data_IF_250126311204
#
_entry.id   IF_250126311204
#
_cell.length_a   1.000
_cell.length_b   1.000
_cell.length_c   1.000
_cell.angle_alpha   90.00
_cell.angle_beta   90.00
_cell.angle_gamma   90.00
#
_symmetry.space_group_name_H-M   'P 1'
#
loop_
_entity.id
_entity.type
_entity.pdbx_description
1 polymer ?
#
# COMPACT_ATOMS: atom_id res chain seq x y z
N UNK A 1 70.98 41.68 35.22
CA UNK A 1 72.55 41.52 33.93
C UNK A 1 71.86 40.48 33.50
N UNK A 2 72.22 40.08 32.17
CA UNK A 2 72.53 38.81 31.40
C UNK A 2 72.95 37.32 31.76
N UNK A 3 72.50 36.59 31.54
CA UNK A 3 72.90 35.64 30.17
C UNK A 3 72.03 34.63 29.63
N UNK A 4 71.76 34.79 28.20
CA UNK A 4 71.50 33.91 27.87
C UNK A 4 72.48 32.06 27.41
N UNK A 5 72.02 31.16 27.43
CA UNK A 5 72.10 30.32 26.16
C UNK A 5 71.41 28.31 26.40
N UNK A 6 70.54 28.07 25.82
CA UNK A 6 70.77 27.47 24.52
C UNK A 6 71.23 26.09 24.77
N UNK A 7 70.33 25.18 24.62
CA UNK A 7 70.51 23.26 24.44
C UNK A 7 69.16 22.60 24.20
N UNK A 8 68.98 22.41 22.42
CA UNK A 8 68.73 21.16 22.11
C UNK A 8 67.62 20.41 22.89
N UNK A 9 66.46 20.67 22.10
CA UNK A 9 65.22 19.66 21.70
C UNK A 9 65.94 18.10 21.14
N UNK A 10 65.02 17.78 21.58
CA UNK A 10 65.27 15.98 21.41
C UNK A 10 63.64 15.36 21.18
N UNK A 11 62.71 15.92 20.29
CA UNK A 11 61.51 15.36 19.96
C UNK A 11 61.79 13.69 19.80
N UNK A 12 60.95 13.02 20.76
CA UNK A 12 60.75 11.86 20.21
C UNK A 12 59.27 11.26 19.75
N UNK A 13 59.10 10.98 18.40
CA UNK A 13 58.07 10.89 17.90
C UNK A 13 57.61 9.26 18.06
N UNK A 14 56.65 9.19 18.57
CA UNK A 14 56.38 7.76 18.87
C UNK A 14 55.58 7.52 17.24
N UNK A 15 55.85 7.19 16.52
CA UNK A 15 54.99 6.43 15.19
C UNK A 15 54.07 5.89 15.63
N UNK A 16 52.80 5.95 16.06
CA UNK A 16 51.56 4.85 16.25
C UNK A 16 50.98 4.61 14.48
N UNK A 17 51.93 3.83 13.88
CA UNK A 17 51.06 3.43 12.89
C UNK A 17 49.51 2.87 12.63
N UNK A 18 48.88 3.86 13.14
CA UNK A 18 47.46 3.94 13.41
C UNK A 18 46.93 4.04 11.47
N UNK A 19 46.61 2.57 11.36
CA UNK A 19 45.89 2.32 10.27
C UNK A 19 44.67 3.33 9.76
N UNK A 20 44.58 4.28 9.34
CA UNK A 20 43.55 5.32 8.70
C UNK A 20 42.03 4.97 8.45
N UNK A 21 41.41 3.99 8.89
CA UNK A 21 40.63 3.26 8.66
C UNK A 21 39.45 4.61 8.39
N UNK A 22 39.21 4.96 6.85
CA UNK A 22 38.55 6.27 6.30
C UNK A 22 37.35 6.02 7.46
N UNK A 23 36.94 7.61 7.44
CA UNK A 23 35.96 7.86 7.97
C UNK A 23 34.61 6.92 7.17
N UNK A 24 33.85 6.31 7.76
CA UNK A 24 32.42 5.64 7.35
C UNK A 24 31.79 6.99 7.25
N UNK A 25 31.57 7.27 6.26
CA UNK A 25 30.80 8.31 5.98
C UNK A 25 29.32 7.40 6.34
N UNK A 26 28.40 7.57 7.57
CA UNK A 26 27.20 7.29 7.90
C UNK A 26 26.62 8.07 6.65
N UNK A 27 25.74 7.10 5.67
CA UNK A 27 25.06 7.26 4.31
C UNK A 27 23.95 8.00 4.99
N UNK A 28 23.49 9.20 4.44
CA UNK A 28 22.64 10.08 4.73
C UNK A 28 21.45 9.25 5.19
N UNK A 29 20.54 9.53 6.15
CA UNK A 29 19.32 9.16 6.63
C UNK A 29 18.65 9.13 5.41
N UNK A 30 18.41 7.83 4.82
CA UNK A 30 17.22 8.04 3.13
C UNK A 30 15.76 9.03 3.50
N UNK A 31 15.94 9.65 2.20
CA UNK A 31 14.42 11.23 3.03
C UNK A 31 13.29 10.34 2.35
N UNK A 32 13.10 9.25 1.96
CA UNK A 32 11.80 8.75 0.70
C UNK A 32 11.85 6.86 1.59
N UNK A 33 10.83 6.30 1.15
CA UNK A 33 10.45 5.00 1.74
C UNK A 33 9.97 4.68 0.88
N UNK A 34 10.18 3.68 -0.09
CA UNK A 34 9.18 3.20 -1.44
C UNK A 34 8.87 1.67 -0.80
N UNK A 35 7.20 1.34 -0.79
CA UNK A 35 7.03 0.49 -0.24
C UNK A 35 6.31 -0.48 -1.77
N UNK A 36 6.73 -1.62 -1.94
CA UNK A 36 6.32 -2.78 -2.75
C UNK A 36 5.30 -3.32 -2.91
N UNK A 37 4.47 -3.15 -3.48
CA UNK A 37 2.65 -3.75 -3.77
C UNK A 37 2.93 -4.58 -5.14
N UNK A 38 1.87 -5.79 -5.23
CA UNK A 38 1.48 -6.67 -5.95
C UNK A 38 1.07 -6.19 -7.30
N UNK A 39 1.28 -7.15 -8.27
CA UNK A 39 1.59 -6.35 -9.69
C UNK A 39 2.68 -5.58 -10.08
N UNK A 40 3.52 -5.08 -9.21
CA UNK A 40 4.82 -4.35 -9.50
C UNK A 40 4.14 -2.43 -9.00
N UNK A 41 3.25 -2.37 -8.46
CA UNK A 41 2.48 -0.48 -8.06
C UNK A 41 3.35 -0.82 -6.44
N UNK A 42 3.45 0.56 -6.30
CA UNK A 42 4.19 1.07 -5.52
C UNK A 42 3.44 2.14 -4.47
N UNK A 43 3.82 2.40 -3.27
CA UNK A 43 3.61 3.55 -2.54
C UNK A 43 4.98 4.24 -2.11
N UNK A 44 5.46 5.42 -2.83
CA UNK A 44 6.33 6.27 -2.12
C UNK A 44 5.85 7.12 -1.28
N UNK A 45 6.77 7.39 -0.14
CA UNK A 45 6.50 7.88 0.98
C UNK A 45 7.60 8.77 0.98
N UNK A 46 7.87 10.26 1.37
CA UNK A 46 8.24 11.10 1.88
C UNK A 46 7.88 12.16 2.51
N UNK A 47 8.67 13.35 2.72
CA UNK A 47 8.47 14.36 3.84
C UNK A 47 7.87 13.56 5.66
N UNK A 48 9.01 12.99 6.07
CA UNK A 48 9.15 12.24 7.10
C UNK A 48 9.74 13.64 8.37
N UNK A 49 8.49 13.05 9.23
CA UNK A 49 8.30 13.96 10.69
C UNK A 49 9.57 14.13 10.94
N UNK A 50 9.88 12.95 11.46
CA UNK A 50 11.05 12.57 12.04
C UNK A 50 11.96 12.17 11.53
N UNK A 51 13.30 12.44 10.49
CA UNK A 51 14.32 11.98 9.86
C UNK A 51 15.46 11.05 10.82
N UNK A 52 15.28 10.75 11.54
CA UNK A 52 16.16 10.35 12.65
C UNK A 52 15.50 8.86 12.99
N UNK A 53 14.29 9.15 13.46
CA UNK A 53 13.63 7.52 13.35
C UNK A 53 14.17 6.50 12.23
N UNK A 54 13.78 5.08 12.85
CA UNK A 54 14.48 4.38 11.34
C UNK A 54 13.30 4.29 9.79
N UNK A 55 13.85 3.99 9.01
CA UNK A 55 12.58 4.27 7.82
C UNK A 55 11.51 3.46 8.08
N UNK A 56 11.20 2.00 8.65
CA UNK A 56 10.40 1.71 8.80
C UNK A 56 9.26 1.86 10.14
N UNK A 57 9.32 3.03 11.14
CA UNK A 57 8.93 3.56 11.98
C UNK A 57 8.47 5.07 12.24
N UNK A 58 9.03 5.35 10.93
CA UNK A 58 8.97 6.62 10.55
C UNK A 58 7.26 7.19 10.04
N UNK A 59 6.68 8.20 10.73
CA UNK A 59 5.69 8.93 10.06
C UNK A 59 6.20 9.61 9.15
N UNK A 60 4.65 9.73 7.82
CA UNK A 60 4.97 10.54 6.89
C UNK A 60 4.15 11.68 6.67
N UNK A 61 3.95 12.45 5.51
CA UNK A 61 2.87 13.56 5.16
C UNK A 61 3.02 13.57 4.22
N UNK A 62 3.75 12.61 3.09
CA UNK A 62 3.32 12.49 1.87
C UNK A 62 3.26 10.87 1.16
N UNK A 63 2.36 10.71 0.60
CA UNK A 63 2.31 9.36 -0.46
C UNK A 63 1.90 9.40 -1.14
N UNK A 64 2.58 8.97 -2.22
CA UNK A 64 2.57 8.91 -3.80
C UNK A 64 1.99 7.48 -4.42
N UNK A 65 0.97 7.11 -4.94
CA UNK A 65 0.88 5.72 -5.77
C UNK A 65 1.68 5.70 -7.14
N UNK A 66 2.23 4.84 -7.10
CA UNK A 66 3.13 4.24 -8.17
C UNK A 66 2.24 2.88 -9.01
N UNK A 67 1.51 3.44 -10.49
CA UNK A 67 0.99 2.40 -10.79
C UNK A 67 2.23 1.33 -11.79
N UNK A 68 1.85 0.49 -12.39
CA UNK A 68 2.97 -0.20 -13.44
C UNK A 68 3.10 0.46 -14.31
N UNK A 69 2.06 0.73 -15.14
CA UNK A 69 2.03 1.66 -16.53
C UNK A 69 2.32 3.49 -16.01
N UNK A 70 3.31 3.44 -15.14
CA UNK A 70 4.08 4.20 -15.05
C UNK A 70 3.37 5.73 -14.39
N UNK A 71 1.74 5.40 -13.90
CA UNK A 71 0.70 6.93 -13.56
C UNK A 71 1.61 6.79 -12.15
N UNK A 72 1.22 7.65 -12.00
CA UNK A 72 1.65 8.30 -10.17
C UNK A 72 0.12 10.09 -10.00
N UNK A 73 0.38 9.34 -8.71
CA UNK A 73 -0.39 10.44 -8.16
C UNK A 73 -0.90 10.15 -6.54
N UNK A 74 -1.18 11.24 -5.91
CA UNK A 74 -1.11 11.76 -4.78
C UNK A 74 -2.07 11.05 -3.89
N UNK A 75 -1.99 10.21 -2.66
CA UNK A 75 -2.89 9.41 -1.90
C UNK A 75 -2.91 10.56 -0.50
N UNK A 76 -2.44 11.49 -0.54
CA UNK A 76 -1.93 12.54 0.86
C UNK A 76 -1.15 13.31 -0.15
N UNK A 77 -1.39 14.71 0.97
CA UNK A 77 -2.85 15.40 0.75
C UNK A 77 -3.73 15.05 -0.48
N UNK A 78 -4.87 15.14 -0.48
CA UNK A 78 -5.61 15.08 -1.63
C UNK A 78 -5.83 16.04 -2.26
N UNK A 79 -6.38 15.92 -3.31
CA UNK A 79 -6.41 17.11 -4.63
C UNK A 79 -7.27 18.07 -3.92
N UNK A 80 -6.83 19.24 -3.99
CA UNK A 80 -7.42 20.66 -3.60
C UNK A 80 -7.41 20.67 -1.67
N UNK A 81 -6.41 19.50 -1.22
CA UNK A 81 -6.18 19.85 -0.06
C UNK A 81 -4.97 20.45 0.63
N UNK A 82 -4.26 21.66 1.26
CA UNK A 82 -3.09 22.29 1.54
C UNK A 82 -2.18 21.06 2.25
N UNK A 83 -1.20 20.87 2.09
CA UNK A 83 -0.40 20.06 2.88
C UNK A 83 -0.63 20.66 4.39
N UNK A 84 -1.59 19.50 4.98
CA UNK A 84 -2.26 19.99 6.57
C UNK A 84 -0.52 19.22 7.40
N UNK A 85 -0.26 20.26 8.42
CA UNK A 85 0.74 20.15 9.15
C UNK A 85 0.31 18.98 10.14
N UNK A 86 -0.82 18.76 10.42
CA UNK A 86 -1.74 17.18 11.12
C UNK A 86 -1.48 16.25 10.29
N UNK A 87 -1.47 16.09 9.52
CA UNK A 87 -1.32 14.36 8.75
C UNK A 87 -0.07 13.38 8.93
N UNK A 88 -0.18 12.44 9.52
CA UNK A 88 0.57 11.55 9.89
C UNK A 88 0.32 9.95 8.89
N UNK A 89 1.54 9.34 8.13
CA UNK A 89 1.35 8.46 7.76
C UNK A 89 2.07 7.13 7.95
N UNK A 90 1.84 6.06 8.65
CA UNK A 90 2.88 5.01 8.94
C UNK A 90 2.50 3.85 7.87
N UNK A 91 3.80 3.69 6.85
CA UNK A 91 3.82 2.92 6.07
C UNK A 91 3.51 1.44 6.02
N UNK A 92 2.66 0.97 5.22
CA UNK A 92 1.86 -0.59 5.50
C UNK A 92 3.39 -1.25 5.62
N UNK A 93 3.17 -2.83 6.15
CA UNK A 93 3.77 -3.91 6.05
C UNK A 93 3.30 -4.59 5.25
N UNK A 94 3.87 -6.17 5.00
CA UNK A 94 3.03 -7.10 4.51
C UNK A 94 1.65 -7.34 4.78
N UNK A 95 1.57 -7.34 6.27
CA UNK A 95 0.11 -8.19 6.77
C UNK A 95 -1.12 -6.97 6.21
N UNK A 96 -0.88 -5.67 5.92
CA UNK A 96 -1.84 -4.79 5.58
C UNK A 96 -2.13 -4.75 3.91
N UNK A 97 -1.63 -6.06 3.55
CA UNK A 97 -1.70 -6.75 1.93
C UNK A 97 -2.97 -7.09 2.06
N UNK A 98 -3.97 -7.26 1.53
CA UNK A 98 -5.24 -8.38 1.31
C UNK A 98 -4.83 -9.60 0.79
N UNK A 99 -4.82 -10.63 1.51
CA UNK A 99 -4.99 -12.03 0.90
C UNK A 99 -5.05 -11.99 -0.48
N UNK A 100 -6.01 -11.60 -1.17
CA UNK A 100 -6.15 -11.51 -2.42
C UNK A 100 -5.23 -11.08 -3.42
N UNK A 101 -4.25 -10.23 -2.51
CA UNK A 101 -3.57 -9.37 -3.17
C UNK A 101 -4.48 -7.99 -3.94
N UNK A 102 -5.37 -8.06 -4.02
CA UNK A 102 -6.27 -6.60 -4.30
C UNK A 102 -6.23 -4.92 -3.60
N UNK A 103 -6.59 -5.17 -2.40
CA UNK A 103 -6.20 -3.97 -1.34
C UNK A 103 -4.92 -4.30 -0.86
N UNK A 104 -4.70 -2.50 -0.14
CA UNK A 104 -3.95 -2.59 0.84
C UNK A 104 -4.60 -1.68 1.76
N UNK A 105 -4.56 -1.63 2.95
CA UNK A 105 -4.54 -0.81 3.85
C UNK A 105 -3.49 0.21 4.55
N UNK A 106 -4.25 1.46 4.11
CA UNK A 106 -2.84 2.72 4.53
C UNK A 106 -3.44 3.60 6.00
N UNK A 107 -2.72 3.44 7.40
CA UNK A 107 -2.89 3.73 8.64
C UNK A 107 -2.84 5.50 8.54
N UNK A 108 -3.47 6.34 8.76
CA UNK A 108 -2.89 7.89 8.80
C UNK A 108 -3.77 8.62 10.32
N UNK A 109 -3.23 9.38 10.81
CA UNK A 109 -3.65 10.43 12.04
C UNK A 109 -3.44 11.62 11.27
N UNK A 110 -4.60 12.00 11.46
CA UNK A 110 -5.01 13.45 11.24
C UNK A 110 -5.09 14.19 12.40
N UNK A 111 -4.30 15.20 13.04
CA UNK A 111 -4.19 15.64 13.97
C UNK A 111 -4.69 17.64 13.68
N UNK A 112 -5.30 18.24 14.77
CA UNK A 112 -5.88 19.78 14.77
C UNK A 112 -6.27 20.32 15.79
N UNK A 113 -6.31 21.31 16.00
CA UNK A 113 -6.38 22.29 17.21
C UNK A 113 -8.53 22.14 17.04
N UNK A 114 -8.66 21.66 18.64
CA UNK A 114 -10.12 21.89 18.48
C UNK A 114 -10.10 22.90 19.72
N UNK A 115 -11.16 23.83 19.60
CA UNK A 115 -11.84 25.00 20.68
C UNK A 115 -12.23 24.05 21.86
N UNK A 116 -11.98 24.36 22.84
CA UNK A 116 -12.90 23.70 24.08
C UNK A 116 -13.95 24.79 24.58
N UNK A 117 -14.00 25.75 24.00
CA UNK A 117 -15.00 26.93 24.75
C UNK A 117 -14.08 28.37 24.89
N UNK A 118 -14.71 29.43 25.31
CA UNK A 118 -14.48 30.71 25.42
C UNK A 118 -13.43 30.75 26.41
N UNK A 119 -12.22 31.02 26.23
CA UNK A 119 -11.33 31.56 27.76
C UNK A 119 -10.63 30.30 27.26
N UNK A 120 -11.03 28.82 27.10
CA UNK A 120 -10.26 27.82 26.96
C UNK A 120 -9.14 27.52 26.08
N UNK A 121 -8.16 26.92 26.30
CA UNK A 121 -6.88 26.97 25.58
C UNK A 121 -7.41 25.97 24.37
N UNK A 122 -6.80 25.91 23.02
CA UNK A 122 -6.99 24.73 22.15
C UNK A 122 -6.53 23.83 22.61
N UNK A 123 -7.68 22.90 22.42
CA UNK A 123 -6.37 21.15 22.59
C UNK A 123 -6.21 20.74 21.30
N UNK A 124 -4.80 20.38 20.92
CA UNK A 124 -4.23 19.05 19.83
C UNK A 124 -5.52 18.05 19.98
N UNK A 125 -6.12 17.46 19.32
CA UNK A 125 -6.61 16.42 19.03
C UNK A 125 -6.28 15.26 17.59
N UNK A 126 -5.76 14.32 17.89
CA UNK A 126 -5.61 13.66 16.97
C UNK A 126 -6.80 12.16 16.30
N UNK A 127 -6.66 12.29 15.28
CA UNK A 127 -7.73 11.49 14.58
C UNK A 127 -7.72 10.16 13.89
N UNK A 128 -7.54 8.57 14.14
CA UNK A 128 -6.86 8.02 13.29
C UNK A 128 -7.90 7.46 12.03
N UNK A 129 -7.50 7.19 11.39
CA UNK A 129 -7.89 7.05 10.16
C UNK A 129 -7.53 5.42 9.30
N UNK A 130 -8.00 4.66 8.64
CA UNK A 130 -7.33 3.33 7.97
C UNK A 130 -8.18 3.65 6.69
N UNK A 131 -7.60 3.43 5.36
CA UNK A 131 -7.31 4.24 4.05
C UNK A 131 -7.35 2.98 3.13
N UNK A 132 -8.92 1.80 2.64
CA UNK A 132 -8.67 0.56 2.18
C UNK A 132 -8.02 1.33 0.45
N UNK A 133 -7.10 0.98 -0.19
CA UNK A 133 -6.35 1.14 -1.69
C UNK A 133 -6.55 -0.17 -2.10
N UNK A 134 -7.67 -0.29 -3.18
CA UNK A 134 -7.23 -0.94 -4.69
C UNK A 134 -6.10 -1.26 -5.36
N UNK A 135 -5.43 -1.98 -5.06
CA UNK A 135 -3.50 -1.79 -5.51
C UNK A 135 -3.66 -1.96 -7.16
N UNK A 136 -4.92 -2.27 -7.41
CA UNK A 136 -4.77 -2.42 -9.60
C UNK A 136 -4.87 -0.90 -10.06
N UNK A 137 -6.09 -0.19 -9.37
CA UNK A 137 -6.33 1.29 -10.00
C UNK A 137 -5.71 2.19 -8.65
N UNK A 138 -5.33 2.15 -7.59
CA UNK A 138 -5.41 2.99 -6.75
C UNK A 138 -6.64 4.14 -6.28
N UNK A 139 -7.43 3.14 -6.58
CA UNK A 139 -9.36 3.48 -6.17
C UNK A 139 -8.87 3.38 -4.42
N UNK A 140 -9.50 4.40 -4.04
CA UNK A 140 -9.88 4.35 -2.41
C UNK A 140 -11.05 4.20 -2.05
N UNK A 141 -11.31 2.78 -1.95
CA UNK A 141 -12.80 2.11 -1.59
C UNK A 141 -13.43 2.19 -0.63
N UNK A 142 -12.43 2.50 0.33
CA UNK A 142 -12.93 2.76 2.13
C UNK A 142 -12.08 4.00 2.43
N UNK A 143 -12.91 4.73 3.71
CA UNK A 143 -11.35 5.37 4.31
C UNK A 143 -12.43 5.49 6.11
N UNK A 144 -12.03 4.64 6.76
CA UNK A 144 -12.69 4.75 8.38
C UNK A 144 -11.75 5.14 9.29
N UNK A 145 -12.52 4.85 10.37
CA UNK A 145 -11.27 5.81 11.65
C UNK A 145 -12.39 5.16 12.61
N UNK A 146 -11.88 5.05 13.87
CA UNK A 146 -12.04 4.19 14.92
C UNK A 146 -11.44 2.36 15.25
N UNK A 147 -12.45 1.86 15.98
CA UNK A 147 -11.94 0.41 15.91
C UNK A 147 -11.74 -0.71 15.05
N UNK A 148 -12.27 -0.43 13.98
CA UNK A 148 -12.16 -1.07 12.59
C UNK A 148 -10.76 -0.71 12.18
N UNK A 149 -10.13 0.12 12.79
CA UNK A 149 -8.72 0.58 12.21
C UNK A 149 -7.22 -0.41 12.79
N UNK A 150 -7.85 -1.15 13.79
CA UNK A 150 -6.87 -1.98 14.83
C UNK A 150 -7.36 -3.85 14.59
N UNK A 151 -8.79 -3.89 13.09
CA UNK A 151 -8.85 -4.77 12.74
C UNK A 151 -7.85 -5.31 11.89
N UNK A 152 -8.49 -6.76 11.21
CA UNK A 152 -7.46 -7.59 10.27
C UNK A 152 -8.27 -7.89 9.25
N UNK A 153 -7.26 -9.13 8.43
CA UNK A 153 -7.90 -9.89 7.09
C UNK A 153 -8.64 -10.86 7.74
N UNK A 154 -10.20 -10.97 7.15
CA UNK A 154 -11.03 -12.09 7.47
C UNK A 154 -10.03 -13.00 6.89
N UNK A 155 -10.44 -14.33 7.52
CA UNK A 155 -9.87 -15.38 7.90
C UNK A 155 -10.98 -16.28 6.61
N UNK A 156 -10.45 -16.92 5.00
CA UNK A 156 -11.52 -17.58 4.11
C UNK A 156 -12.03 -16.31 3.46
N UNK A 157 -12.07 -14.82 4.27
CA UNK A 157 -12.58 -13.67 3.04
C UNK A 157 -11.48 -12.74 2.87
N UNK A 158 -10.96 -13.19 1.25
CA UNK A 158 -9.01 -12.70 1.07
C UNK A 158 -9.19 -11.53 0.83
N UNK A 159 -10.24 -10.51 0.92
CA UNK A 159 -10.83 -9.30 0.36
C UNK A 159 -11.63 -8.52 1.75
N UNK A 160 -11.97 -9.16 2.35
CA UNK A 160 -12.64 -8.19 3.76
C UNK A 160 -11.56 -7.71 5.01
N UNK A 161 -11.72 -6.98 5.64
CA UNK A 161 -11.49 -6.25 6.49
C UNK A 161 -12.08 -6.39 7.43
N UNK A 162 -12.14 -6.10 8.95
CA UNK A 162 -12.87 -6.39 10.04
C UNK A 162 -12.93 -7.78 10.99
N UNK A 163 -13.49 -7.48 11.54
CA UNK A 163 -13.45 -9.16 12.82
C UNK A 163 -14.91 -9.48 13.09
N UNK A 164 -15.86 -9.37 12.45
CA UNK A 164 -17.34 -10.20 11.92
C UNK A 164 -18.01 -9.43 10.58
N UNK A 165 -18.48 -10.55 10.02
CA UNK A 165 -18.95 -10.02 8.70
C UNK A 165 -20.28 -9.02 8.94
N UNK A 166 -20.70 -8.64 9.94
CA UNK A 166 -22.25 -8.32 10.59
C UNK A 166 -22.37 -6.94 10.58
N UNK A 167 -21.03 -6.98 11.81
CA UNK A 167 -21.25 -5.34 12.67
C UNK A 167 -19.90 -4.38 12.02
N UNK A 168 -18.67 -5.01 11.48
CA UNK A 168 -17.50 -4.38 11.09
C UNK A 168 -16.63 -4.43 10.13
N UNK A 169 -17.21 -4.53 8.88
CA UNK A 169 -16.82 -5.05 7.49
C UNK A 169 -16.27 -3.77 7.38
N UNK A 170 -15.27 -3.26 6.65
CA UNK A 170 -14.72 -2.05 6.41
C UNK A 170 -14.79 -2.15 4.32
N UNK A 171 -14.35 -3.16 3.84
CA UNK A 171 -14.69 -3.70 2.47
C UNK A 171 -15.73 -3.38 2.27
N UNK A 172 -17.02 -2.42 1.51
CA UNK A 172 -18.12 -3.41 1.74
C UNK A 172 -18.39 -2.97 -0.31
N UNK A 173 -19.46 -3.20 -0.63
CA UNK A 173 -19.55 -3.25 -2.14
C UNK A 173 -20.13 -2.09 -2.89
N UNK A 174 -19.66 -0.79 -1.96
CA UNK A 174 -20.53 0.69 -2.32
C UNK A 174 -19.22 1.28 -3.27
N UNK A 175 -18.38 0.75 -3.76
CA UNK A 175 -17.09 1.59 -4.56
C UNK A 175 -17.55 2.87 -4.88
N UNK A 176 -16.87 3.71 -5.06
CA UNK A 176 -17.01 5.07 -5.68
C UNK A 176 -17.52 5.02 -7.36
N UNK A 177 -18.24 5.75 -7.49
CA UNK A 177 -19.23 5.34 -8.91
C UNK A 177 -19.71 6.82 -9.00
N UNK A 178 -19.34 7.30 -10.81
CA UNK A 178 -20.49 8.60 -11.13
C UNK A 178 -21.87 8.24 -11.16
N UNK A 179 -22.42 6.18 -11.10
CA UNK A 179 -23.84 6.20 -10.81
C UNK A 179 -24.10 6.46 -9.56
N UNK A 180 -23.40 6.14 -8.54
CA UNK A 180 -23.94 6.03 -7.17
C UNK A 180 -23.78 7.78 -6.47
N UNK A 181 -22.96 8.38 -7.46
CA UNK A 181 -22.67 9.80 -7.14
C UNK A 181 -24.13 10.59 -7.35
N UNK A 182 -24.32 10.74 -9.03
CA UNK A 182 -25.32 11.48 -9.50
C UNK A 182 -26.28 10.62 -8.54
N UNK A 183 -26.94 9.46 -8.11
CA UNK A 183 -27.99 8.93 -7.59
C UNK A 183 -27.91 9.76 -6.31
N UNK A 184 -26.99 10.45 -5.30
CA UNK A 184 -26.83 11.05 -4.32
C UNK A 184 -27.25 12.41 -4.76
N UNK A 185 -26.72 13.02 -5.25
CA UNK A 185 -27.12 14.21 -5.84
C UNK A 185 -28.78 14.74 -6.39
N UNK A 186 -28.95 13.24 -7.20
CA UNK A 186 -30.63 13.52 -7.39
C UNK A 186 -31.24 13.20 -5.88
N UNK A 187 -31.35 12.84 -5.27
CA UNK A 187 -31.34 12.61 -3.85
C UNK A 187 -31.54 13.54 -2.70
N UNK A 188 -30.97 15.24 -3.00
CA UNK A 188 -30.78 16.08 -2.88
C UNK A 188 -29.58 16.31 -2.13
N UNK A 189 -28.83 15.42 -1.89
CA UNK A 189 -27.53 15.39 -1.16
C UNK A 189 -26.88 16.50 -1.80
N UNK A 190 -25.72 16.96 -0.53
CA UNK A 190 -25.01 17.96 -0.92
C UNK A 190 -23.49 17.59 -1.82
N UNK A 191 -23.41 17.70 -3.39
CA UNK A 191 -22.57 17.42 -3.78
C UNK A 191 -21.19 17.27 -3.15
N UNK A 192 -20.87 18.52 -2.64
CA UNK A 192 -19.42 18.23 -1.94
C UNK A 192 -19.37 17.46 -0.94
N UNK A 193 -20.36 17.09 -0.12
CA UNK A 193 -20.50 16.41 0.68
C UNK A 193 -19.52 14.87 0.30
N UNK A 194 -20.70 14.26 -1.10
CA UNK A 194 -20.87 13.06 -1.14
C UNK A 194 -18.98 13.11 -1.62
N UNK A 195 -18.38 14.15 -2.20
CA UNK A 195 -17.26 13.59 -3.31
C UNK A 195 -16.15 13.66 -2.32
N UNK A 196 -16.80 14.61 -0.92
CA UNK A 196 -15.32 14.27 0.30
C UNK A 196 -15.43 13.01 0.74
N UNK A 197 -16.62 12.27 1.09
CA UNK A 197 -17.03 10.99 1.62
C UNK A 197 -16.32 10.04 0.63
N UNK A 198 -16.48 10.11 -1.05
CA UNK A 198 -15.73 9.67 -1.67
C UNK A 198 -14.35 9.60 -1.83
N UNK A 199 -13.70 10.03 -1.04
CA UNK A 199 -12.16 10.88 -1.03
C UNK A 199 -11.75 11.82 -1.72
N UNK A 200 -12.72 12.32 -2.81
CA UNK A 200 -12.72 13.27 -3.42
C UNK A 200 -12.60 13.19 -4.90
N UNK A 201 -13.17 13.94 -5.85
CA UNK A 201 -13.22 13.90 -7.62
C UNK A 201 -12.14 13.14 -8.28
N UNK A 202 -10.62 13.32 -7.67
CA UNK A 202 -9.80 12.66 -8.71
C UNK A 202 -9.80 11.32 -7.54
N UNK A 203 -10.46 10.42 -6.73
CA UNK A 203 -10.91 9.26 -6.54
C UNK A 203 -12.04 9.20 -7.30
N UNK A 204 -13.15 9.58 -7.36
CA UNK A 204 -14.13 8.90 -8.12
C UNK A 204 -13.56 8.12 -9.77
N UNK A 205 -13.31 9.52 -10.21
CA UNK A 205 -12.56 9.08 -11.40
C UNK A 205 -11.08 8.14 -12.04
N UNK A 206 -10.42 7.79 -10.53
CA UNK A 206 -10.01 6.39 -10.26
C UNK A 206 -10.56 5.05 -10.09
N UNK A 207 -11.87 5.03 -9.33
CA UNK A 207 -12.64 4.21 -9.26
C UNK A 207 -13.61 3.83 -10.15
N UNK A 208 -13.98 4.78 -10.80
CA UNK A 208 -15.12 4.63 -12.19
C UNK A 208 -14.63 5.48 -13.08
N UNK A 209 -13.52 5.10 -14.17
CA UNK A 209 -13.13 5.97 -14.75
C UNK A 209 -13.92 6.03 -16.13
N UNK A 210 -13.98 7.67 -16.94
CA UNK A 210 -15.12 7.99 -17.58
C UNK A 210 -14.94 7.22 -19.09
N UNK A 211 -15.91 6.73 -19.59
CA UNK A 211 -16.23 5.48 -20.59
C UNK A 211 -17.71 5.71 -21.27
N UNK A 212 -18.03 5.11 -22.28
CA UNK A 212 -19.21 5.03 -23.09
C UNK A 212 -20.30 5.01 -22.25
N UNK A 213 -20.11 4.00 -21.10
CA UNK A 213 -21.32 3.78 -20.45
C UNK A 213 -21.75 4.49 -19.25
N UNK A 214 -20.51 5.14 -18.56
CA UNK A 214 -20.67 6.58 -17.61
C UNK A 214 -20.52 7.95 -18.00
N UNK A 215 -20.47 7.90 -19.23
CA UNK A 215 -20.21 9.67 -19.36
C UNK A 215 -20.96 10.44 -19.52
N UNK A 216 -22.92 10.23 -19.75
CA UNK A 216 -23.61 10.52 -19.06
C UNK A 216 -23.85 11.20 -18.08
N UNK A 217 -23.41 9.72 -16.73
CA UNK A 217 -23.70 10.36 -15.39
C UNK A 217 -22.11 11.45 -15.26
N UNK A 218 -21.68 11.49 -15.60
CA UNK A 218 -20.15 12.48 -15.84
C UNK A 218 -20.68 14.10 -16.03
N UNK A 219 -21.50 13.86 -17.30
CA UNK A 219 -22.01 15.70 -17.68
C UNK A 219 -22.94 16.10 -17.24
N UNK A 220 -23.53 15.20 -16.47
CA UNK A 220 -24.98 15.59 -14.88
C UNK A 220 -24.38 15.67 -14.24
N UNK A 221 -23.60 15.16 -13.49
CA UNK A 221 -22.72 15.50 -12.35
C UNK A 221 -21.66 17.27 -12.66
N UNK A 222 -21.26 16.82 -13.62
CA UNK A 222 -20.30 18.47 -14.18
C UNK A 222 -21.75 19.96 -14.00
N UNK A 223 -22.95 19.41 -14.47
CA UNK A 223 -23.64 20.37 -14.73
C UNK A 223 -24.34 20.67 -13.16
N UNK A 224 -24.23 19.36 -12.06
CA UNK A 224 -25.29 20.04 -10.75
C UNK A 224 -23.60 20.72 -9.91
N UNK A 225 -22.50 20.15 -10.07
CA UNK A 225 -21.75 20.88 -9.64
C UNK A 225 -21.68 22.62 -10.16
N UNK A 226 -21.38 22.85 -11.38
CA UNK A 226 -21.62 24.16 -11.81
C UNK A 226 -22.75 25.07 -11.53
N UNK A 227 -23.67 24.27 -11.34
CA UNK A 227 -25.08 25.37 -11.01
C UNK A 227 -24.75 25.26 -9.67
N UNK A 228 -24.16 24.67 -8.17
CA UNK A 228 -23.62 25.09 -7.09
C UNK A 228 -22.48 25.76 -6.61
N UNK A 229 -21.68 26.22 -7.80
CA UNK A 229 -20.92 27.33 -7.73
C UNK A 229 -19.24 26.02 -7.32
N UNK A 230 -19.53 24.82 -7.26
CA UNK A 230 -18.04 23.78 -7.13
C UNK A 230 -17.31 23.74 -8.18
N UNK A 231 -16.57 24.30 -8.74
CA UNK A 231 -15.64 24.81 -9.97
C UNK A 231 -14.88 23.50 -10.08
N UNK A 232 -13.53 23.52 -8.90
CA UNK A 232 -12.80 22.75 -9.12
C UNK A 232 -13.27 21.28 -9.66
N UNK A 233 -14.39 20.69 -8.60
CA UNK A 233 -14.80 19.65 -8.99
C UNK A 233 -15.38 19.31 -10.41
N UNK A 234 -15.83 20.25 -10.72
CA UNK A 234 -16.88 20.07 -11.82
C UNK A 234 -15.09 20.42 -13.13
N UNK A 235 -14.00 21.07 -12.92
CA UNK A 235 -13.67 21.10 -13.79
C UNK A 235 -12.15 20.21 -13.75
N UNK A 236 -12.22 19.31 -12.79
CA UNK A 236 -11.66 17.59 -12.75
C UNK A 236 -12.23 16.58 -13.81
N UNK A 237 -13.83 16.86 -13.24
CA UNK A 237 -14.57 15.72 -14.27
C UNK A 237 -14.73 16.07 -15.96
N UNK A 238 -14.26 17.90 -15.83
CA UNK A 238 -14.86 18.25 -17.59
C UNK A 238 -13.09 17.62 -18.26
N UNK A 239 -12.12 17.92 -17.78
CA UNK A 239 -10.64 17.51 -18.24
C UNK A 239 -11.16 15.80 -18.49
N UNK A 240 -11.05 15.27 -17.51
CA UNK A 240 -11.16 13.47 -17.77
C UNK A 240 -12.09 13.35 -18.64
N UNK A 241 -13.14 14.24 -19.46
CA UNK A 241 -14.21 13.50 -20.17
C UNK A 241 -13.84 14.49 -21.78
N UNK A 242 -12.77 15.06 -21.52
CA UNK A 242 -12.57 16.02 -22.99
C UNK A 242 -10.81 15.49 -23.44
N UNK A 243 -10.73 14.72 -22.07
CA UNK A 243 -8.93 13.59 -22.71
C UNK A 243 -10.37 12.65 -23.70
N UNK A 244 -10.18 12.51 -25.07
CA UNK A 244 -10.59 11.64 -25.92
C UNK A 244 -8.88 10.55 -26.12
N UNK A 245 -9.88 9.82 -25.41
CA UNK A 245 -8.89 8.63 -24.59
C UNK A 245 -7.84 8.00 -25.68
N UNK A 246 -6.55 8.35 -24.19
CA UNK A 246 -5.64 7.11 -24.58
C UNK A 246 -6.56 5.91 -23.91
N UNK A 247 -7.14 5.38 -24.62
CA UNK A 247 -7.52 3.96 -24.89
C UNK A 247 -6.11 3.56 -24.78
N UNK A 248 -5.68 3.01 -23.61
CA UNK A 248 -5.21 1.67 -23.88
C UNK A 248 -5.77 0.53 -24.31
N UNK A 249 -5.08 0.50 -26.08
CA UNK A 249 -5.99 -0.19 -26.76
C UNK A 249 -6.26 -1.40 -26.11
N UNK A 250 -7.50 -1.81 -26.26
CA UNK A 250 -7.75 -3.36 -26.24
C UNK A 250 -6.91 -4.00 -27.41
N UNK A 251 -5.42 -4.01 -26.87
CA UNK A 251 -4.48 -4.85 -27.49
C UNK A 251 -5.03 -6.31 -26.77
N UNK A 252 -5.75 -6.50 -27.73
CA UNK A 252 -5.94 -8.79 -27.49
C UNK A 252 -5.54 -8.98 -26.80
N UNK A 253 -6.04 -9.23 -25.06
CA UNK A 253 -5.68 -10.23 -24.20
C UNK A 253 -4.67 -10.62 -24.54
N UNK A 254 -2.94 -10.50 -23.98
CA UNK A 254 -2.46 -11.40 -23.68
C UNK A 254 -3.56 -12.46 -23.11
N UNK A 255 -3.53 -13.20 -23.20
CA UNK A 255 -4.65 -14.24 -22.37
C UNK A 255 -3.64 -14.41 -21.36
N UNK A 256 -3.81 -14.05 -20.07
CA UNK A 256 -3.16 -14.17 -19.05
C UNK A 256 -2.52 -15.58 -19.19
N UNK A 257 -1.39 -15.63 -19.03
CA UNK A 257 -0.33 -16.34 -18.77
C UNK A 257 -0.86 -16.62 -17.13
N UNK A 258 -1.79 -17.73 -17.34
CA UNK A 258 -2.38 -18.64 -16.09
C UNK A 258 -0.81 -19.07 -15.99
N UNK A 259 0.23 -18.86 -15.41
CA UNK A 259 0.83 -19.71 -14.95
C UNK A 259 0.15 -20.69 -14.09
N UNK A 260 0.20 -21.89 -14.95
CA UNK A 260 -0.35 -22.74 -14.89
C UNK A 260 -0.14 -23.56 -13.58
N UNK A 261 -1.38 -23.12 -12.63
CA UNK A 261 -1.48 -23.47 -11.07
C UNK A 261 -1.34 -24.89 -11.55
N UNK A 262 -0.06 -25.45 -11.92
CA UNK A 262 -0.03 -26.99 -12.05
C UNK A 262 0.30 -27.87 -10.87
N UNK A 263 -0.89 -29.01 -10.50
CA UNK A 263 -1.03 -29.68 -9.92
C UNK A 263 0.16 -30.28 -9.67
N UNK A 264 1.06 -30.97 -8.56
CA UNK A 264 2.10 -31.88 -8.35
C UNK A 264 1.43 -32.46 -7.19
N UNK A 265 2.21 -34.11 -7.23
CA UNK A 265 2.05 -34.45 -6.18
C UNK A 265 3.53 -34.94 -5.57
N UNK A 266 3.42 -34.71 -4.27
CA UNK A 266 4.91 -35.49 -3.63
C UNK A 266 5.65 -36.47 -4.15
N UNK A 267 6.80 -36.76 -4.35
CA UNK A 267 7.13 -37.70 -4.86
C UNK A 267 8.06 -38.43 -4.11
N UNK A 268 8.52 -37.91 -3.12
CA UNK A 268 9.18 -38.92 -1.69
C UNK A 268 8.71 -39.24 -0.34
N UNK A 269 8.88 -40.11 0.22
CA UNK A 269 8.17 -40.53 1.14
C UNK A 269 7.75 -39.08 2.60
N UNK A 270 8.28 -38.10 2.40
CA UNK A 270 8.36 -37.65 2.93
C UNK A 270 9.07 -35.65 2.78
N UNK A 271 7.94 -35.06 2.35
CA UNK A 271 9.15 -33.71 1.70
C UNK A 271 8.84 -33.00 3.18
N UNK A 272 9.47 -32.21 3.59
CA UNK A 272 9.49 -30.83 4.42
C UNK A 272 9.06 -29.81 4.11
N UNK A 273 8.60 -28.86 4.90
CA UNK A 273 7.91 -27.71 4.30
C UNK A 273 8.70 -26.95 5.14
N UNK A 274 8.94 -25.70 4.78
CA UNK A 274 9.62 -24.59 4.79
C UNK A 274 8.37 -22.86 5.11
N UNK A 275 9.26 -22.20 5.61
CA UNK A 275 8.42 -21.07 6.17
C UNK A 275 8.84 -20.22 4.45
N UNK A 276 10.33 -20.31 4.16
CA UNK A 276 11.02 -19.18 3.34
C UNK A 276 11.51 -20.40 2.51
N UNK A 277 12.39 -19.73 1.27
CA UNK A 277 12.96 -20.99 0.28
C UNK A 277 14.44 -21.16 0.85
N UNK A 278 14.36 -21.65 2.00
CA UNK A 278 15.48 -21.83 3.25
C UNK A 278 15.94 -22.76 3.67
N UNK A 279 16.81 -23.72 3.56
CA UNK A 279 16.89 -24.90 4.28
C UNK A 279 16.95 -24.61 5.72
N UNK A 280 17.28 -23.54 6.40
CA UNK A 280 17.39 -22.99 8.17
C UNK A 280 15.69 -22.84 8.16
N UNK A 281 15.04 -22.78 7.42
CA UNK A 281 13.46 -22.46 7.71
C UNK A 281 12.49 -23.51 7.50
N UNK A 282 13.22 -24.61 8.21
CA UNK A 282 12.27 -25.68 7.90
C UNK A 282 11.01 -25.87 8.95
N UNK A 283 10.11 -26.29 9.09
CA UNK A 283 9.01 -26.54 9.78
C UNK A 283 8.86 -27.86 10.35
N UNK A 284 8.27 -27.73 11.11
CA UNK A 284 7.66 -29.56 11.88
C UNK A 284 6.69 -30.15 10.68
N UNK A 285 5.71 -29.34 10.01
CA UNK A 285 5.35 -29.31 8.69
C UNK A 285 5.84 -30.01 7.65
N UNK A 286 5.33 -31.16 6.79
CA UNK A 286 5.91 -32.17 6.08
C UNK A 286 4.32 -32.52 5.02
N UNK A 287 4.83 -32.84 3.74
CA UNK A 287 4.04 -33.43 2.92
C UNK A 287 3.99 -35.18 2.66
N UNK A 288 3.48 -36.26 2.66
CA UNK A 288 3.71 -37.31 1.64
C UNK A 288 4.00 -37.86 1.09
N UNK A 289 4.64 -38.51 0.39
CA UNK A 289 4.35 -39.16 -1.18
C UNK A 289 2.80 -39.17 -1.01
N UNK A 290 2.99 -39.22 -2.58
CA UNK A 290 0.99 -38.78 -3.38
C UNK A 290 0.42 -37.67 -2.87
N UNK A 291 0.61 -37.21 -1.87
CA UNK A 291 0.27 -35.50 -1.58
C UNK A 291 -0.21 -34.90 -2.56
N UNK A 292 -1.22 -34.47 -3.18
CA UNK A 292 -1.34 -33.19 -4.11
C UNK A 292 -1.51 -31.61 -3.51
N UNK A 293 -0.66 -30.73 -4.50
CA UNK A 293 -0.12 -29.83 -4.03
C UNK A 293 -0.34 -29.13 -5.56
N UNK A 294 -0.86 -27.50 -5.59
CA UNK A 294 -1.04 -26.35 -6.15
C UNK A 294 -0.06 -25.86 -6.18
N UNK A 295 0.75 -25.69 -7.52
CA UNK A 295 2.13 -24.82 -7.42
C UNK A 295 1.97 -24.33 -7.80
N UNK A 296 2.16 -22.37 -6.74
CA UNK A 296 1.76 -21.02 -7.27
C UNK A 296 3.44 -20.12 -7.67
N UNK A 297 4.25 -20.94 -7.24
CA UNK A 297 5.47 -20.37 -7.53
C UNK A 297 6.42 -21.05 -7.62
N UNK A 298 7.40 -21.21 -8.62
CA UNK A 298 8.54 -21.92 -9.27
C UNK A 298 9.86 -21.20 -9.31
N UNK A 299 10.93 -20.76 -8.09
CA UNK A 299 11.71 -20.48 -8.23
C UNK A 299 12.93 -20.94 -9.42
N UNK A 300 13.99 -20.07 -9.65
CA UNK A 300 15.24 -21.11 -10.76
C UNK A 300 16.07 -20.87 -9.81
N UNK A 301 15.93 -21.27 -8.45
CA UNK A 301 16.84 -21.61 -7.57
C UNK A 301 16.34 -22.98 -6.58
N UNK A 302 15.66 -24.10 -7.21
CA UNK A 302 14.92 -25.37 -7.41
C UNK A 302 13.95 -25.39 -5.69
N UNK A 303 13.19 -24.12 -5.48
CA UNK A 303 12.08 -24.09 -4.50
C UNK A 303 10.67 -23.83 -5.05
N UNK A 304 9.82 -24.52 -4.79
CA UNK A 304 8.26 -23.87 -4.88
C UNK A 304 7.39 -23.32 -3.89
N UNK A 305 6.84 -22.84 -4.43
CA UNK A 305 5.83 -22.58 -3.35
C UNK A 305 4.16 -23.13 -3.49
N UNK A 306 3.50 -23.38 -2.13
CA UNK A 306 2.50 -24.53 -2.93
C UNK A 306 1.86 -24.49 -1.87
N UNK A 307 0.88 -24.81 -2.34
CA UNK A 307 -0.85 -24.55 -1.55
C UNK A 307 -1.22 -26.17 -1.63
N UNK A 308 -1.23 -26.48 -0.43
CA UNK A 308 -1.73 -28.54 0.21
C UNK A 308 -2.94 -27.78 0.64
N UNK A 309 -4.04 -28.69 0.12
CA UNK A 309 -5.44 -28.68 0.74
C UNK A 309 -5.35 -29.92 1.55
N UNK A 310 -5.69 -29.79 3.09
CA UNK A 310 -5.80 -31.04 3.54
C UNK A 310 -7.37 -31.84 3.50
N UNK A 311 -7.46 -32.60 3.99
CA UNK A 311 -8.80 -33.49 3.92
C UNK A 311 -10.10 -32.73 4.05
N UNK A 312 -9.74 -31.93 5.19
CA UNK A 312 -10.58 -30.50 5.89
C UNK A 312 -11.59 -29.44 4.70
N UNK A 313 -10.34 -29.30 3.67
CA UNK A 313 -10.72 -27.94 2.92
C UNK A 313 -9.62 -26.81 3.69
N UNK A 314 -8.82 -27.26 4.23
CA UNK A 314 -7.75 -25.66 4.94
C UNK A 314 -6.50 -25.67 4.09
N UNK A 315 -6.47 -24.30 3.45
CA UNK A 315 -4.69 -24.98 2.93
C UNK A 315 -4.16 -24.45 4.20
N UNK A 316 -2.89 -25.31 3.32
CA UNK A 316 -1.42 -24.80 3.95
C UNK A 316 -0.79 -24.38 2.72
N UNK A 317 -0.36 -23.20 2.89
CA UNK A 317 0.83 -22.22 2.12
C UNK A 317 2.31 -22.34 2.66
N UNK A 318 3.09 -23.46 1.55
CA UNK A 318 4.24 -22.99 2.17
C UNK A 318 5.93 -23.64 1.21
N UNK A 319 7.01 -22.89 1.28
CA UNK A 319 7.87 -23.54 0.55
C UNK A 319 7.95 -25.18 0.70
N UNK A 320 8.49 -25.78 -0.63
CA UNK A 320 8.93 -27.17 -0.67
C UNK A 320 10.19 -27.31 -1.68
N UNK A 321 10.80 -28.09 -1.53
CA UNK A 321 11.99 -28.46 -2.75
C UNK A 321 11.07 -28.83 -4.01
N UNK A 322 11.70 -28.14 -4.92
CA UNK A 322 11.20 -28.57 -6.19
C UNK A 322 11.32 -29.87 -6.73
N UNK A 323 12.32 -30.78 -6.61
CA UNK A 323 12.93 -31.92 -6.67
C UNK A 323 12.20 -32.83 -5.84
N UNK A 324 11.22 -32.68 -4.53
CA UNK A 324 10.19 -33.36 -3.64
C UNK A 324 9.09 -33.83 -4.69
N UNK A 325 8.86 -32.52 -5.64
CA UNK A 325 7.03 -32.90 -6.40
C UNK A 325 7.79 -33.32 -7.90
N UNK A 326 6.46 -34.83 -8.00
CA UNK A 326 6.20 -35.17 -9.29
C UNK A 326 5.27 -34.10 -9.92
N UNK A 327 5.91 -33.22 -11.11
CA UNK A 327 4.74 -32.11 -11.46
C UNK A 327 4.19 -33.39 -13.00
N UNK A 328 2.79 -33.56 -12.62
CA UNK A 328 2.03 -33.99 -14.17
C UNK A 328 2.27 -33.20 -14.65
N UNK A 329 2.49 -33.94 -15.97
CA UNK A 329 2.53 -33.29 -16.87
C UNK A 329 0.96 -31.96 -17.59
#
# INVERSE_FOLDING_TARGET
MHTVRIGAMIATALVLSGVAGKPVSAAAPSTTLRFALPGGAAILYSKALDPQTPLSQRSWQQAVFHLPNGTKFRLQPRSGESDSDGTQMEPPSDSNISPSGQYVIIGRIESGTVSLGPGQPESVMGREYCTAVEIRTGCITADQTGEICGAGWQTGQPAQWGTDDQTSVMLKDDRPSASRLLRFINSGQPPRSVIDDDSGADNVLRCDPPSSTNRVAYERIVSALRATGIRNNAGLFDAALSNKGEVPVSTSLPAATVSEHRAATISVQKAPLYDAPDEARATRAYLVKNDTVIVLKQSPTSWAYVDYINSSGKHLLRWIKADDLAIKP
#
